data_IF_370441506133
#
_entry.id   IF_370441506133
#
_cell.length_a   1.000
_cell.length_b   1.000
_cell.length_c   1.000
_cell.angle_alpha   90.00
_cell.angle_beta   90.00
_cell.angle_gamma   90.00
#
_symmetry.space_group_name_H-M   'P 1'
#
loop_
_entity.id
_entity.type
_entity.pdbx_description
1 polymer ?
#
# COMPACT_ATOMS: atom_id res chain seq x y z
N UNK A 1 -15.30 7.52 31.39
CA UNK A 1 -14.25 8.20 30.64
C UNK A 1 -15.05 7.94 28.97
N UNK A 2 -14.81 8.69 28.67
CA UNK A 2 -15.68 9.19 27.24
C UNK A 2 -14.55 8.55 25.99
N UNK A 3 -14.51 7.93 25.07
CA UNK A 3 -14.04 7.68 24.28
C UNK A 3 -13.84 8.20 23.07
N UNK A 4 -13.38 9.63 22.53
CA UNK A 4 -13.85 10.42 21.33
C UNK A 4 -13.65 9.23 20.69
N UNK A 5 -14.48 9.14 19.78
CA UNK A 5 -14.73 7.88 18.61
C UNK A 5 -13.63 8.19 17.22
N UNK A 6 -12.26 8.51 17.11
CA UNK A 6 -11.95 8.80 16.02
C UNK A 6 -11.23 8.14 15.17
N UNK A 7 -10.65 8.24 14.02
CA UNK A 7 -10.22 7.27 13.30
C UNK A 7 -8.75 7.13 14.12
N UNK A 8 -8.50 6.07 14.05
CA UNK A 8 -7.22 5.43 14.22
C UNK A 8 -5.88 6.32 13.86
N UNK A 9 -5.03 6.69 14.73
CA UNK A 9 -3.65 7.39 14.03
C UNK A 9 -3.08 6.25 13.28
N UNK A 10 -2.66 6.51 11.79
CA UNK A 10 -1.28 6.53 11.29
C UNK A 10 -0.46 5.82 11.53
N UNK A 11 0.11 4.92 11.98
CA UNK A 11 1.49 4.47 12.40
C UNK A 11 2.26 4.28 11.42
N UNK A 12 3.85 4.82 11.07
CA UNK A 12 4.48 4.65 9.91
C UNK A 12 4.57 3.56 9.58
N UNK A 13 5.28 2.86 8.34
CA UNK A 13 5.30 1.76 7.80
C UNK A 13 6.51 1.74 8.51
N UNK A 14 7.02 0.29 8.94
CA UNK A 14 8.06 -0.56 9.19
C UNK A 14 8.33 -1.66 8.12
N UNK A 15 9.78 -1.42 7.66
CA UNK A 15 10.32 -1.75 6.40
C UNK A 15 11.86 -2.68 7.36
N UNK A 16 11.95 -3.99 6.74
CA UNK A 16 13.09 -4.78 7.23
C UNK A 16 14.21 -4.09 6.79
N UNK A 17 15.08 -4.02 7.43
CA UNK A 17 16.84 -3.51 7.21
C UNK A 17 17.20 -4.07 6.08
N UNK A 18 17.79 -3.43 5.13
CA UNK A 18 18.40 -4.24 3.98
C UNK A 18 20.24 -4.19 4.59
N UNK A 19 20.22 -5.56 4.22
CA UNK A 19 21.79 -5.54 4.31
C UNK A 19 22.10 -7.35 4.12
N UNK A 20 21.31 -7.58 2.94
CA UNK A 20 21.57 -8.80 2.07
C UNK A 20 23.17 -9.29 1.68
N UNK A 21 24.01 -10.45 2.20
CA UNK A 21 25.41 -10.70 1.76
C UNK A 21 25.40 -11.61 0.90
N UNK A 22 23.77 -12.32 0.41
CA UNK A 22 24.16 -13.14 -0.48
C UNK A 22 22.76 -12.53 -1.89
N UNK A 23 22.46 -13.75 -2.75
CA UNK A 23 21.07 -13.58 -3.39
C UNK A 23 20.25 -14.36 -3.00
N UNK A 24 20.17 -15.48 -2.28
CA UNK A 24 19.09 -15.60 -1.47
C UNK A 24 18.68 -15.04 -0.60
N UNK A 25 19.61 -14.32 0.66
CA UNK A 25 19.04 -13.54 1.59
C UNK A 25 18.45 -12.43 0.85
N UNK A 26 18.86 -11.81 -0.87
CA UNK A 26 18.33 -10.36 -1.09
C UNK A 26 16.77 -11.12 -1.37
N UNK A 27 16.42 -12.27 -1.98
CA UNK A 27 15.26 -12.49 -2.10
C UNK A 27 14.14 -12.96 -1.25
N UNK A 28 15.06 -13.34 -0.23
CA UNK A 28 14.16 -13.80 1.38
C UNK A 28 14.07 -11.98 1.61
N UNK A 29 14.52 -11.06 1.57
CA UNK A 29 14.22 -9.68 1.88
C UNK A 29 13.56 -9.31 1.02
N UNK A 30 13.41 -9.11 -0.74
CA UNK A 30 12.66 -8.68 -1.04
C UNK A 30 10.86 -9.11 -0.39
N UNK A 31 10.82 -10.47 -0.40
CA UNK A 31 9.62 -11.03 0.14
C UNK A 31 9.07 -10.67 1.25
N UNK A 32 10.32 -9.99 2.15
CA UNK A 32 9.74 -9.82 3.07
C UNK A 32 9.49 -8.30 3.16
N UNK A 33 9.71 -7.34 2.48
CA UNK A 33 9.87 -6.05 1.81
C UNK A 33 8.39 -5.64 1.56
N UNK A 34 7.77 -6.70 0.58
CA UNK A 34 6.70 -7.13 -0.59
C UNK A 34 5.52 -7.14 0.67
N UNK A 35 5.80 -8.14 1.59
CA UNK A 35 4.58 -8.40 2.73
C UNK A 35 4.98 -7.05 3.43
N UNK A 36 5.85 -6.43 3.94
CA UNK A 36 5.65 -5.25 5.05
C UNK A 36 5.13 -4.25 3.87
N UNK A 37 4.88 -3.92 2.74
CA UNK A 37 4.35 -3.28 2.14
C UNK A 37 2.87 -3.47 1.94
N UNK A 38 2.32 -4.52 1.80
CA UNK A 38 0.82 -5.22 1.51
C UNK A 38 0.36 -4.62 3.26
N UNK A 39 0.76 -4.97 3.82
CA UNK A 39 0.73 -4.44 5.31
C UNK A 39 0.30 -3.23 5.75
N UNK A 40 1.21 -2.33 5.17
CA UNK A 40 1.04 -0.98 5.45
C UNK A 40 0.28 -0.39 4.40
N UNK A 41 -0.06 -0.59 3.21
CA UNK A 41 -1.65 -0.49 1.73
C UNK A 41 -2.49 -0.64 2.84
N UNK A 42 -2.74 -1.90 3.73
CA UNK A 42 -4.12 -2.12 4.28
C UNK A 42 -4.32 -1.08 5.14
N UNK A 43 -3.53 -0.48 5.95
CA UNK A 43 -3.12 -0.02 7.61
C UNK A 43 -3.66 1.67 7.05
N UNK A 44 -2.99 2.26 5.64
CA UNK A 44 -3.19 3.61 4.78
C UNK A 44 -4.64 3.89 4.31
N UNK A 45 -5.41 2.41 3.26
CA UNK A 45 -6.60 2.57 3.22
C UNK A 45 -7.44 2.09 4.25
N UNK A 46 -7.30 1.95 5.27
CA UNK A 46 -8.55 1.36 6.43
C UNK A 46 -8.40 2.97 7.01
N UNK A 47 -7.43 3.87 7.21
CA UNK A 47 -7.44 5.02 7.68
C UNK A 47 -8.00 6.57 6.82
N UNK A 48 -7.75 5.73 5.54
CA UNK A 48 -8.35 6.77 4.67
C UNK A 48 -10.48 6.38 4.19
N UNK A 49 -10.59 5.42 4.61
CA UNK A 49 -11.75 4.92 4.47
C UNK A 49 -12.72 5.43 5.57
N UNK A 50 -11.88 5.39 7.16
CA UNK A 50 -12.18 5.99 7.88
C UNK A 50 -12.19 7.70 7.86
N UNK A 51 -11.11 8.23 7.04
CA UNK A 51 -11.11 9.71 7.28
C UNK A 51 -12.59 9.96 6.28
N UNK A 52 -12.53 9.23 4.99
CA UNK A 52 -13.96 10.13 4.52
C UNK A 52 -15.17 9.71 4.67
N UNK A 53 -15.48 8.59 5.88
CA UNK A 53 -16.83 8.43 6.11
C UNK A 53 -16.83 9.44 7.35
N UNK A 54 -15.78 9.76 7.86
CA UNK A 54 -15.77 11.23 8.97
C UNK A 54 -15.78 12.32 8.54
N UNK A 55 -15.39 12.56 7.06
CA UNK A 55 -15.92 14.04 5.95
C UNK A 55 -16.73 14.14 5.43
N UNK A 56 -17.78 13.07 5.50
CA UNK A 56 -19.17 12.89 4.86
C UNK A 56 -20.05 13.92 5.91
N UNK A 57 -19.64 13.70 6.90
CA UNK A 57 -20.46 14.10 8.16
C UNK A 57 -20.28 15.71 8.26
N UNK A 58 -19.23 16.17 8.11
CA UNK A 58 -18.70 17.85 7.47
C UNK A 58 -18.77 18.85 6.41
N UNK A 59 -18.99 17.99 5.12
CA UNK A 59 -19.88 18.63 4.37
C UNK A 59 -20.27 17.38 3.47
N UNK A 60 -21.20 18.09 3.05
CA UNK A 60 -22.47 17.90 1.76
C UNK A 60 -21.18 17.92 0.04
N UNK A 61 -20.31 16.96 0.02
CA UNK A 61 -19.42 16.59 -0.86
C UNK A 61 -19.20 15.38 -1.13
N UNK A 62 -19.85 14.59 -1.84
CA UNK A 62 -19.19 13.15 -2.05
C UNK A 62 -17.90 13.17 -2.47
N UNK A 63 -17.29 12.60 -2.18
CA UNK A 63 -15.73 12.31 -2.38
C UNK A 63 -16.06 10.98 -2.99
N UNK A 64 -16.43 11.00 -4.22
CA UNK A 64 -16.05 9.92 -5.58
C UNK A 64 -14.68 10.17 -5.25
N UNK A 65 -13.44 9.06 -4.99
CA UNK A 65 -12.25 8.70 -5.28
C UNK A 65 -12.57 8.26 -6.63
N UNK A 66 -11.77 9.09 -7.70
CA UNK A 66 -11.67 8.28 -8.69
C UNK A 66 -11.29 7.29 -8.47
N UNK A 67 -11.69 6.30 -8.78
CA UNK A 67 -10.71 4.84 -9.16
C UNK A 67 -9.39 4.95 -10.02
N UNK A 68 -8.30 4.88 -9.26
CA UNK A 68 -7.34 5.02 -9.67
C UNK A 68 -7.57 4.01 -11.44
N UNK A 69 -7.14 5.29 -12.58
CA UNK A 69 -7.51 4.43 -13.53
C UNK A 69 -6.34 3.49 -13.92
N UNK A 70 -7.00 2.39 -14.30
CA UNK A 70 -6.41 1.25 -14.43
C UNK A 70 -5.50 1.34 -16.27
N UNK A 71 -4.94 2.57 -16.72
CA UNK A 71 -4.05 2.96 -17.20
C UNK A 71 -2.67 2.02 -17.07
N UNK A 72 -2.80 0.87 -17.58
CA UNK A 72 -1.45 -0.17 -17.33
C UNK A 72 -0.23 0.68 -18.41
N UNK A 73 0.05 1.41 -17.23
CA UNK A 73 1.81 1.86 -18.29
C UNK A 73 2.20 1.01 -18.63
N UNK A 74 2.61 1.31 -19.87
CA UNK A 74 3.21 0.78 -20.37
C UNK A 74 5.30 0.43 -19.90
N UNK A 75 5.19 -0.37 -19.27
CA UNK A 75 6.64 -0.15 -19.04
C UNK A 75 8.03 -1.04 -19.98
N UNK A 76 8.48 -0.08 -20.33
CA UNK A 76 9.43 -0.44 -21.32
C UNK A 76 9.71 -1.74 -21.13
N UNK A 77 9.96 -2.71 -21.66
CA UNK A 77 10.41 -4.08 -21.25
C UNK A 77 9.80 -4.75 -20.80
N UNK A 78 8.65 -4.82 -20.34
CA UNK A 78 7.09 -5.71 -19.62
C UNK A 78 7.56 -7.30 -20.43
N UNK A 79 7.21 -7.15 -21.56
CA UNK A 79 7.52 -7.54 -22.68
C UNK A 79 8.73 -9.05 -22.69
N UNK A 80 9.44 -8.38 -22.29
CA UNK A 80 10.48 -9.31 -21.93
C UNK A 80 10.99 -10.60 -21.17
N UNK A 81 9.89 -10.46 -20.18
CA UNK A 81 9.67 -11.71 -19.42
C UNK A 81 8.69 -12.99 -19.53
N UNK A 82 8.01 -12.49 -20.57
CA UNK A 82 7.31 -13.94 -21.49
C UNK A 82 7.64 -14.46 -22.37
N UNK A 83 9.46 -14.27 -22.54
CA UNK A 83 10.28 -15.19 -23.57
C UNK A 83 11.17 -16.26 -22.94
N UNK A 84 11.40 -15.81 -21.84
CA UNK A 84 12.33 -16.78 -20.77
C UNK A 84 11.72 -18.07 -20.62
N UNK A 85 12.69 -19.27 -21.31
CA UNK A 85 12.14 -20.52 -21.77
C UNK A 85 11.81 -20.91 -20.04
N UNK A 86 10.99 -22.52 -19.67
CA UNK A 86 11.27 -23.01 -18.63
C UNK A 86 12.59 -23.74 -17.95
#
# INVERSE_FOLDING_TARGET
>A
MLTVNGCPRLTPCRFPVANPQTNGELNNLLDETEAALATCADQVDTIIACQTKNITTVAGIQATSPALPTEKRSIPGESRWTDIPE
#
